data_IF_106405893370
#
_entry.id   IF_106405893370
#
_cell.length_a   1.000
_cell.length_b   1.000
_cell.length_c   1.000
_cell.angle_alpha   90.00
_cell.angle_beta   90.00
_cell.angle_gamma   90.00
#
_symmetry.space_group_name_H-M   'P 1'
#
loop_
_entity.id
_entity.type
_entity.pdbx_description
1 polymer ?
#
# COMPACT_ATOMS: atom_id res chain seq x y z
N UNK A 1 -27.09 17.47 -10.02
CA UNK A 1 -26.64 16.31 -11.31
C UNK A 1 -24.86 16.65 -11.40
N UNK A 2 -24.04 14.98 -10.23
CA UNK A 2 -23.24 15.32 -10.16
C UNK A 2 -22.35 14.21 -11.37
N UNK A 3 -21.07 15.31 -11.66
CA UNK A 3 -21.19 14.52 -12.79
C UNK A 3 -19.53 13.62 -12.54
N UNK A 4 -19.08 13.34 -11.25
CA UNK A 4 -18.32 12.42 -10.34
C UNK A 4 -18.74 11.14 -10.48
N UNK A 5 -20.41 10.78 -10.38
CA UNK A 5 -20.78 9.30 -10.42
C UNK A 5 -20.76 8.55 -11.32
N UNK A 6 -19.36 8.69 -12.35
CA UNK A 6 -19.01 7.80 -13.43
C UNK A 6 -19.06 6.49 -13.77
N UNK A 7 -19.89 5.94 -13.65
CA UNK A 7 -20.68 4.76 -13.70
C UNK A 7 -20.01 3.46 -12.91
N UNK A 8 -19.96 2.89 -11.66
CA UNK A 8 -20.00 1.81 -11.47
C UNK A 8 -20.98 0.39 -12.28
N UNK A 9 -20.05 0.71 -13.86
CA UNK A 9 -20.71 -0.18 -14.47
C UNK A 9 -19.74 -0.65 -15.32
N UNK A 10 -18.46 -0.61 -14.71
CA UNK A 10 -17.40 -1.75 -15.51
C UNK A 10 -17.33 -3.33 -15.33
N UNK A 11 -18.12 -3.58 -14.65
CA UNK A 11 -18.27 -5.48 -14.80
C UNK A 11 -17.11 -5.57 -14.39
N UNK A 12 -16.91 -6.87 -15.61
CA UNK A 12 -15.91 -7.48 -15.22
C UNK A 12 -14.42 -7.06 -15.74
N UNK A 13 -14.51 -5.69 -16.48
CA UNK A 13 -13.32 -4.61 -16.95
C UNK A 13 -12.87 -3.66 -15.47
N UNK A 14 -13.39 -2.97 -14.75
CA UNK A 14 -13.65 -1.96 -13.63
C UNK A 14 -11.86 -2.30 -13.33
N UNK A 15 -10.80 -3.20 -12.66
CA UNK A 15 -10.06 -3.69 -12.14
C UNK A 15 -9.04 -2.99 -13.24
N UNK A 16 -9.23 -3.98 -14.65
CA UNK A 16 -8.01 -3.88 -15.21
C UNK A 16 -8.21 -2.22 -15.82
N UNK A 17 -9.37 -1.77 -16.17
CA UNK A 17 -9.25 -0.25 -16.87
C UNK A 17 -8.50 0.72 -15.64
N UNK A 18 -8.79 0.70 -14.49
CA UNK A 18 -7.91 0.98 -13.72
C UNK A 18 -6.45 0.61 -13.38
N UNK A 19 -6.20 -0.07 -13.56
CA UNK A 19 -4.58 -0.33 -13.45
C UNK A 19 -4.17 0.21 -14.91
N UNK A 20 -4.87 0.45 -16.52
CA UNK A 20 -4.42 0.82 -17.27
C UNK A 20 -4.33 2.43 -16.80
N UNK A 21 -5.54 3.21 -16.21
CA UNK A 21 -5.27 4.54 -15.37
C UNK A 21 -3.59 4.33 -14.80
N UNK A 22 -3.39 4.07 -13.75
CA UNK A 22 -1.99 4.10 -13.12
C UNK A 22 -0.90 4.07 -13.57
N UNK A 23 -1.07 3.53 -15.32
CA UNK A 23 0.26 3.94 -16.12
C UNK A 23 0.52 5.78 -16.47
N UNK A 24 -0.72 6.75 -16.05
CA UNK A 24 -0.93 7.50 -17.51
C UNK A 24 0.13 8.36 -15.98
N UNK A 25 0.54 9.19 -16.90
CA UNK A 25 1.88 10.38 -16.25
C UNK A 25 0.88 11.42 -15.31
N UNK A 26 -0.33 11.60 -15.43
CA UNK A 26 -0.79 12.56 -14.35
C UNK A 26 -1.07 11.78 -12.87
N UNK A 27 -0.88 12.19 -11.75
CA UNK A 27 -0.42 12.31 -10.34
C UNK A 27 -1.94 11.87 -10.26
N UNK A 28 -3.08 13.38 -10.62
CA UNK A 28 -4.17 13.17 -10.02
C UNK A 28 -5.39 11.97 -10.58
N UNK A 29 -4.62 11.13 -12.15
CA UNK A 29 -5.55 10.22 -12.55
C UNK A 29 -5.06 9.13 -11.51
N UNK A 30 -3.73 8.75 -11.13
CA UNK A 30 -3.27 7.75 -10.55
C UNK A 30 -3.79 7.64 -9.48
N UNK A 31 -3.75 8.57 -8.40
CA UNK A 31 -4.90 8.54 -7.51
C UNK A 31 -5.96 8.41 -7.19
N UNK A 32 -6.94 9.04 -8.60
CA UNK A 32 -7.97 8.71 -8.36
C UNK A 32 -8.27 7.21 -8.62
N UNK A 33 -7.47 6.51 -9.22
CA UNK A 33 -7.44 4.94 -10.02
C UNK A 33 -7.01 4.42 -8.69
N UNK A 34 -6.24 4.37 -8.18
CA UNK A 34 -5.90 3.78 -6.95
C UNK A 34 -6.81 3.81 -5.46
N UNK A 35 -7.67 5.44 -5.48
CA UNK A 35 -9.01 5.23 -4.33
C UNK A 35 -9.60 4.24 -4.65
N UNK A 36 -10.48 4.80 -6.63
CA UNK A 36 -11.41 3.59 -6.44
C UNK A 36 -10.88 1.94 -6.49
N UNK A 37 -9.72 1.78 -6.77
CA UNK A 37 -8.98 0.37 -6.10
C UNK A 37 -9.53 -0.15 -5.14
N UNK A 38 -9.02 0.92 -4.44
CA UNK A 38 -9.26 0.75 -2.80
C UNK A 38 -10.98 0.45 -1.85
N UNK A 39 -11.45 1.40 -2.57
CA UNK A 39 -13.03 0.96 -2.98
C UNK A 39 -13.55 -0.13 -2.99
N UNK A 40 -13.09 -0.45 -4.28
CA UNK A 40 -13.41 -1.93 -4.89
C UNK A 40 -12.95 -3.21 -4.31
N UNK A 41 -11.68 -3.13 -3.95
CA UNK A 41 -11.24 -4.55 -3.14
C UNK A 41 -12.13 -5.10 -2.06
N UNK A 42 -12.58 -4.31 -1.54
CA UNK A 42 -14.00 -5.09 0.28
C UNK A 42 -14.67 -6.05 -1.42
N UNK A 43 -15.19 -5.97 -2.21
CA UNK A 43 -15.70 -6.89 -3.01
C UNK A 43 -14.88 -8.34 -3.54
N UNK A 44 -14.87 -9.28 -2.99
CA UNK A 44 -14.83 -10.65 -3.11
C UNK A 44 -14.07 -10.57 -4.89
N UNK A 45 -14.73 -10.21 -5.91
CA UNK A 45 -14.53 -10.66 -6.91
C UNK A 45 -13.50 -9.92 -7.62
N UNK A 46 -13.34 -8.04 -7.04
CA UNK A 46 -12.74 -7.31 -7.27
C UNK A 46 -11.27 -7.65 -6.45
N UNK A 47 -11.16 -7.73 -5.28
CA UNK A 47 -9.79 -8.59 -4.63
C UNK A 47 -9.35 -9.83 -5.30
N UNK A 48 -10.13 -10.78 -5.66
CA UNK A 48 -9.25 -11.57 -6.78
C UNK A 48 -9.08 -11.46 -8.30
N UNK A 49 -9.19 -10.50 -8.54
CA UNK A 49 -8.77 -9.67 -9.89
C UNK A 49 -7.80 -9.17 -9.97
N UNK A 50 -8.08 -8.22 -8.59
CA UNK A 50 -6.43 -7.47 -8.55
C UNK A 50 -5.30 -8.14 -7.76
N UNK A 51 -5.35 -8.96 -7.14
CA UNK A 51 -3.95 -9.97 -6.72
C UNK A 51 -3.97 -10.92 -8.08
N UNK A 52 -4.54 -11.50 -8.75
CA UNK A 52 -4.42 -12.21 -9.78
C UNK A 52 -4.21 -11.36 -11.23
N UNK A 53 -4.58 -10.40 -11.74
CA UNK A 53 -4.67 -9.80 -12.72
C UNK A 53 -3.20 -9.72 -13.97
N UNK A 54 -2.39 -9.42 -12.68
CA UNK A 54 -0.91 -9.69 -13.55
C UNK A 54 -0.57 -7.77 -13.23
N UNK A 55 -0.54 -7.73 -12.06
CA UNK A 55 -0.38 -6.03 -12.29
C UNK A 55 0.59 -5.73 -11.15
N UNK A 56 1.60 -7.04 -10.84
CA UNK A 56 2.37 -6.58 -9.58
C UNK A 56 3.52 -5.51 -10.53
N UNK A 57 3.90 -5.35 -11.36
CA UNK A 57 4.57 -4.76 -11.90
C UNK A 57 4.73 -3.12 -11.72
N UNK A 58 3.09 -2.92 -11.84
CA UNK A 58 2.80 -1.73 -12.09
C UNK A 58 2.63 -1.50 -10.58
N UNK A 59 2.05 -2.49 -9.57
CA UNK A 59 2.51 -2.06 -7.88
C UNK A 59 3.33 -0.93 -7.79
N UNK A 60 4.61 -2.09 -8.43
CA UNK A 60 6.46 -1.95 -7.62
C UNK A 60 6.53 -0.49 -8.30
N UNK A 61 5.89 0.17 -9.30
CA UNK A 61 6.35 1.41 -9.74
C UNK A 61 5.17 2.43 -8.94
N UNK A 62 4.52 1.99 -8.43
CA UNK A 62 3.83 2.53 -7.62
C UNK A 62 4.34 3.03 -6.00
N UNK A 63 4.60 1.97 -5.86
CA UNK A 63 5.63 2.15 -4.31
C UNK A 63 6.62 2.89 -4.60
N UNK A 64 7.40 2.89 -5.66
CA UNK A 64 8.44 3.67 -6.52
C UNK A 64 8.41 5.57 -6.88
N UNK A 65 6.96 6.00 -7.01
CA UNK A 65 6.44 6.75 -7.43
C UNK A 65 6.72 8.27 -6.61
N UNK A 66 7.56 9.18 -7.09
CA UNK A 66 8.09 10.41 -6.84
C UNK A 66 6.69 11.49 -5.68
N UNK A 67 5.87 10.95 -6.25
CA UNK A 67 4.47 11.87 -5.39
C UNK A 67 4.40 11.29 -4.02
N UNK A 68 4.07 11.47 -3.08
CA UNK A 68 4.55 10.62 -1.47
C UNK A 68 3.18 10.74 -1.17
N UNK A 69 1.86 11.19 -2.23
CA UNK A 69 0.75 11.02 -2.12
C UNK A 69 0.07 9.31 -2.20
N UNK A 70 0.68 9.32 -3.85
CA UNK A 70 0.85 7.89 -4.97
C UNK A 70 1.36 6.42 -3.64
N UNK A 71 2.40 6.85 -3.01
CA UNK A 71 3.00 6.05 -2.31
C UNK A 71 2.55 5.57 -1.15
N UNK A 72 1.72 6.45 -0.38
CA UNK A 72 0.65 5.97 0.22
C UNK A 72 -0.22 5.28 0.48
N UNK A 73 -0.96 5.57 -0.86
CA UNK A 73 -2.25 5.45 -1.04
C UNK A 73 -2.14 4.18 -1.70
N UNK A 74 -1.21 3.57 -2.66
CA UNK A 74 -0.49 2.22 -2.84
C UNK A 74 -0.22 1.40 -1.53
N UNK A 75 0.36 2.16 -0.38
CA UNK A 75 0.59 1.15 0.93
C UNK A 75 -0.95 0.87 1.50
N UNK A 76 -1.79 2.00 1.22
CA UNK A 76 -3.21 1.76 1.74
C UNK A 76 -3.78 0.50 0.79
N UNK A 77 -3.53 0.52 -0.09
CA UNK A 77 -4.34 -1.10 -1.26
C UNK A 77 -3.68 -2.08 -0.50
N UNK A 78 -2.77 -1.57 -0.61
CA UNK A 78 -1.67 -3.21 -0.20
C UNK A 78 -2.46 -3.49 1.57
N UNK A 79 -2.11 -2.69 2.70
CA UNK A 79 -3.33 -3.11 3.88
C UNK A 79 -4.49 -3.50 3.43
N UNK A 80 -4.98 -3.06 2.56
CA UNK A 80 -6.84 -3.72 2.66
C UNK A 80 -6.44 -4.67 1.79
N UNK A 81 -5.80 -5.59 0.96
CA UNK A 81 -5.70 -6.76 0.03
C UNK A 81 -4.81 -7.78 1.44
N UNK A 82 -4.46 -6.89 1.90
CA UNK A 82 -3.46 -8.33 3.47
C UNK A 82 -4.34 -8.57 4.39
N UNK A 83 -5.58 -8.11 4.76
CA UNK A 83 -6.40 -8.29 5.85
C UNK A 83 -7.22 -9.47 5.36
N UNK A 84 -7.02 -10.16 4.62
CA UNK A 84 -7.34 -11.42 4.12
C UNK A 84 -5.98 -12.47 3.92
N UNK A 85 -6.46 -13.29 4.41
CA UNK A 85 -5.19 -14.54 4.09
C UNK A 85 -4.58 -15.24 2.80
N UNK A 86 -5.15 -14.56 1.28
CA UNK A 86 -4.73 -14.71 0.20
C UNK A 86 -4.18 -13.50 -0.33
N UNK A 87 -4.62 -12.26 -0.09
CA UNK A 87 -3.54 -11.10 -0.09
C UNK A 87 -2.41 -11.37 0.87
N UNK A 88 -2.18 -11.95 1.89
CA UNK A 88 -0.77 -11.81 2.45
C UNK A 88 0.17 -12.77 1.54
N UNK A 89 -0.69 -13.73 1.31
CA UNK A 89 -0.04 -14.93 0.58
C UNK A 89 0.54 -14.53 -1.22
N UNK A 90 -0.66 -14.07 -1.20
CA UNK A 90 0.01 -12.93 -2.53
C UNK A 90 1.68 -11.79 -2.76
N UNK A 91 1.16 -11.16 -1.48
CA UNK A 91 2.47 -10.30 -1.13
C UNK A 91 3.56 -11.03 -0.69
N UNK A 92 3.47 -12.28 0.04
CA UNK A 92 4.78 -12.90 0.62
C UNK A 92 5.60 -13.82 -0.70
N UNK A 93 4.62 -14.22 -1.93
CA UNK A 93 5.01 -14.36 -3.12
C UNK A 93 5.41 -13.54 -3.90
N UNK A 94 5.00 -11.90 -3.98
CA UNK A 94 5.86 -11.20 -4.87
C UNK A 94 6.55 -10.88 -4.93
N UNK A 95 7.07 -10.14 -5.20
CA UNK A 95 8.84 -9.17 -5.55
C UNK A 95 8.62 -7.46 -5.13
N UNK A 96 6.98 -7.73 -4.37
CA UNK A 96 7.00 -6.10 -4.30
C UNK A 96 7.27 -6.09 -2.60
N UNK A 97 7.89 -7.04 -1.86
CA UNK A 97 8.35 -7.03 -0.38
C UNK A 97 9.41 -6.10 -0.52
N UNK A 98 10.84 -6.83 -1.20
CA UNK A 98 11.68 -5.01 -1.22
C UNK A 98 11.41 -3.95 -1.52
N UNK A 99 10.61 -3.42 -2.50
CA UNK A 99 10.63 -1.68 -2.11
C UNK A 99 9.29 -1.09 -1.25
N UNK A 100 8.71 -2.39 -0.52
CA UNK A 100 7.92 -2.23 0.47
C UNK A 100 8.72 -1.83 1.80
N UNK A 101 9.67 -2.60 2.16
CA UNK A 101 10.51 -2.34 3.26
C UNK A 101 11.24 -0.88 2.96
N UNK A 102 11.38 -0.57 1.56
CA UNK A 102 12.35 0.94 1.57
C UNK A 102 11.43 2.09 2.37
N UNK A 103 10.28 1.89 2.12
CA UNK A 103 9.07 2.66 2.44
C UNK A 103 9.25 3.05 3.88
N UNK A 104 9.77 2.22 5.03
CA UNK A 104 9.89 2.02 6.14
C UNK A 104 10.74 3.10 6.58
N UNK A 105 11.15 3.91 5.44
CA UNK A 105 12.04 4.95 5.81
C UNK A 105 11.57 6.48 5.01
N UNK A 106 10.08 6.34 4.56
CA UNK A 106 9.54 7.22 4.09
C UNK A 106 9.35 8.67 4.56
N UNK A 107 9.68 9.54 3.72
CA UNK A 107 9.08 10.70 4.21
C UNK A 107 7.81 11.35 4.98
N UNK A 108 6.91 10.31 3.99
CA UNK A 108 5.68 10.21 4.76
C UNK A 108 5.27 9.54 5.85
N UNK A 109 5.16 9.98 7.28
CA UNK A 109 4.47 9.24 8.00
C UNK A 109 3.31 8.45 8.27
N UNK A 110 2.05 9.19 7.31
CA UNK A 110 1.17 8.18 6.63
C UNK A 110 1.68 6.73 5.62
N UNK A 111 2.62 7.04 4.84
CA UNK A 111 3.58 5.87 4.01
C UNK A 111 4.05 4.77 4.95
N UNK A 112 4.91 5.28 5.80
CA UNK A 112 5.11 4.71 6.75
C UNK A 112 3.93 3.58 7.78
N UNK A 113 3.17 4.25 8.06
CA UNK A 113 2.26 3.36 9.14
C UNK A 113 1.25 2.44 8.29
N UNK A 114 0.79 2.76 7.17
CA UNK A 114 0.55 1.54 5.96
C UNK A 114 1.74 0.82 5.81
N UNK A 115 3.12 1.01 5.64
CA UNK A 115 3.85 -0.39 5.50
C UNK A 115 3.64 -1.00 7.05
N UNK A 116 4.22 -0.30 8.40
CA UNK A 116 3.91 -1.23 9.10
C UNK A 116 2.65 -1.99 9.49
N UNK A 117 1.28 -1.74 9.41
CA UNK A 117 -0.03 -2.32 9.21
C UNK A 117 0.03 -3.13 8.34
N UNK A 118 0.82 -3.22 7.03
CA UNK A 118 1.16 -4.40 6.06
C UNK A 118 1.86 -5.49 6.58
N UNK A 119 2.82 -5.06 7.50
CA UNK A 119 3.58 -6.23 8.08
C UNK A 119 3.01 -6.95 9.15
N UNK A 120 1.98 -5.93 10.09
CA UNK A 120 1.29 -6.71 11.20
C UNK A 120 0.62 -7.91 10.17
N UNK A 121 -0.04 -7.52 9.68
CA UNK A 121 -0.72 -8.54 9.11
C UNK A 121 -0.16 -9.62 8.66
N UNK A 122 0.90 -9.69 7.73
CA UNK A 122 1.68 -10.70 7.42
C UNK A 122 2.02 -11.69 8.84
N UNK A 123 2.67 -11.44 9.39
CA UNK A 123 3.19 -11.57 11.13
C UNK A 123 2.20 -12.38 11.35
N UNK A 124 0.88 -12.06 10.93
CA UNK A 124 -0.42 -13.21 11.25
C UNK A 124 -0.53 -14.90 10.68
N UNK A 125 0.21 -15.03 9.55
CA UNK A 125 0.69 -16.08 8.84
C UNK A 125 2.11 -16.30 9.35
N UNK A 126 2.61 -17.46 9.17
CA UNK A 126 3.74 -18.39 9.79
C UNK A 126 4.96 -17.58 8.91
N UNK A 127 4.47 -17.92 7.59
CA UNK A 127 5.53 -17.62 6.04
C UNK A 127 5.78 -16.57 6.17
N UNK A 128 4.75 -15.19 6.71
CA UNK A 128 5.16 -14.00 6.86
C UNK A 128 6.20 -13.61 8.09
N UNK A 129 5.91 -14.36 9.09
CA UNK A 129 6.87 -14.32 10.34
C UNK A 129 8.37 -14.26 9.98
N UNK A 130 8.28 -15.70 8.90
CA UNK A 130 9.68 -15.92 8.10
C UNK A 130 9.95 -14.81 7.62
N UNK A 131 9.66 -14.24 7.05
CA UNK A 131 9.76 -13.14 6.18
C UNK A 131 10.29 -11.94 7.22
N UNK A 132 9.65 -11.63 8.07
CA UNK A 132 10.23 -10.47 8.20
C UNK A 132 11.09 -10.64 9.72
N UNK A 133 11.66 -11.60 9.67
CA UNK A 133 12.38 -12.24 10.92
C UNK A 133 13.40 -11.67 10.42
N UNK A 134 13.95 -11.08 9.17
CA UNK A 134 15.22 -10.64 8.59
C UNK A 134 14.86 -8.84 8.84
N UNK A 135 13.93 -8.74 8.86
CA UNK A 135 13.41 -7.09 9.21
C UNK A 135 13.59 -6.67 11.16
N UNK A 136 13.53 -7.41 11.82
CA UNK A 136 13.22 -7.57 13.17
C UNK A 136 14.54 -6.42 14.04
N UNK A 137 15.76 -6.53 13.58
CA UNK A 137 16.86 -5.51 13.69
C UNK A 137 16.44 -4.23 12.99
N UNK A 138 16.07 -4.13 12.12
CA UNK A 138 15.80 -2.94 11.47
C UNK A 138 14.38 -1.88 12.02
N UNK A 139 13.49 -2.57 12.12
CA UNK A 139 12.15 -2.39 13.21
C UNK A 139 12.52 -2.28 14.79
N UNK A 140 13.54 -2.60 14.89
CA UNK A 140 13.74 -2.32 16.68
C UNK A 140 14.86 -1.04 16.72
N UNK A 141 15.30 -0.75 15.01
CA UNK A 141 16.04 1.00 15.51
C UNK A 141 14.98 1.52 14.85
N UNK A 142 14.02 1.32 13.91
CA UNK A 142 12.85 2.29 13.24
C UNK A 142 12.09 2.59 14.91
N UNK A 143 11.69 1.63 15.58
CA UNK A 143 11.03 2.04 17.13
C UNK A 143 11.97 3.40 18.07
N UNK A 144 12.88 3.69 17.96
CA UNK A 144 14.00 3.81 18.72
C UNK A 144 14.09 5.56 17.77
N UNK A 145 14.20 5.36 16.67
CA UNK A 145 14.19 6.85 15.94
C UNK A 145 12.38 7.82 16.03
N UNK A 146 11.57 6.63 16.12
CA UNK A 146 10.13 7.38 16.11
C UNK A 146 9.66 7.98 16.94
N UNK A 147 10.48 7.26 18.64
CA UNK A 147 10.00 7.78 19.89
C UNK A 147 11.01 9.09 20.14
N UNK A 148 12.23 8.81 19.81
CA UNK A 148 12.83 10.55 19.32
C UNK A 148 12.26 11.50 18.61
N UNK A 149 11.63 11.49 17.81
CA UNK A 149 11.24 12.17 16.59
C UNK A 149 9.57 13.03 17.30
N UNK A 150 8.93 12.35 17.65
CA UNK A 150 8.12 12.49 18.62
C UNK A 150 8.21 13.28 19.56
N UNK A 151 9.20 13.00 20.90
CA UNK A 151 9.95 13.70 21.88
C UNK A 151 10.29 15.04 21.41
N UNK A 152 10.80 15.36 20.29
CA UNK A 152 11.32 16.25 19.42
C UNK A 152 10.36 17.74 19.21
N UNK A 153 8.94 16.81 18.66
CA UNK A 153 7.66 17.71 18.08
C UNK A 153 7.46 18.14 19.59
N UNK A 154 7.63 17.37 20.62
CA UNK A 154 6.84 17.84 21.89
C UNK A 154 6.94 19.16 22.52
N UNK A 155 8.86 19.09 22.07
CA UNK A 155 9.44 20.18 22.97
C UNK A 155 9.48 21.43 22.25
N UNK A 156 9.54 20.38 20.91
CA UNK A 156 9.61 22.34 20.12
C UNK A 156 8.19 22.98 19.70
N UNK A 157 7.38 22.37 20.21
CA UNK A 157 5.85 23.04 20.29
C UNK A 157 5.51 24.07 21.75
N UNK A 158 6.44 23.21 22.48
CA UNK A 158 6.14 24.49 23.85
C UNK A 158 7.55 25.61 23.83
N UNK A 159 8.28 26.00 22.90
CA UNK A 159 9.07 27.16 23.10
C UNK A 159 8.33 28.13 21.62
#
# INVERSE_FOLDING_TARGET
MDPDRASVAYGRRAVPQLFEQLQQPETSGRLRALTSLCDLVHEPERFYQTITGGFLEQLKVLLEDQDPSVRTKTCELLCLLTTRSLGRLFLISSSLLPPLWELLDDPSSSCRRNVYLVLTHLAELPAGADVLHTLVPRLMLKLQEEEEEEEVEFCGAAS
#
